data_IF_005422783932
#
_entry.id   IF_005422783932
#
_cell.length_a   1.000
_cell.length_b   1.000
_cell.length_c   1.000
_cell.angle_alpha   90.00
_cell.angle_beta   90.00
_cell.angle_gamma   90.00
#
_symmetry.space_group_name_H-M   'P 1'
#
loop_
_entity.id
_entity.type
_entity.pdbx_description
1 polymer ?
#
# COMPACT_ATOMS: atom_id res chain seq x y z
N UNK A 1 -11.44 13.80 -20.58
CA UNK A 1 -9.36 14.32 -20.79
C UNK A 1 -8.56 13.36 -20.05
N UNK A 2 -7.56 12.67 -20.31
CA UNK A 2 -6.55 12.13 -19.60
C UNK A 2 -5.31 13.27 -19.12
N UNK A 3 -4.83 13.38 -18.23
CA UNK A 3 -4.29 14.17 -17.35
C UNK A 3 -3.13 13.37 -16.68
N UNK A 4 -1.90 13.59 -16.87
CA UNK A 4 -0.74 13.14 -16.46
C UNK A 4 0.10 14.03 -15.30
N UNK A 5 0.73 13.54 -14.19
CA UNK A 5 1.48 14.48 -13.55
C UNK A 5 3.20 13.70 -13.75
N UNK A 6 3.93 14.13 -13.74
CA UNK A 6 5.80 13.53 -13.43
C UNK A 6 6.25 14.01 -12.14
N UNK A 7 6.40 13.66 -11.13
CA UNK A 7 7.72 14.16 -10.14
C UNK A 7 8.49 13.57 -9.99
N UNK A 8 9.98 13.83 -10.03
CA UNK A 8 11.40 13.34 -9.49
C UNK A 8 11.44 13.84 -8.39
N UNK A 9 12.45 12.80 -7.31
CA UNK A 9 12.92 13.10 -6.28
C UNK A 9 14.32 12.70 -5.98
N UNK A 10 15.18 13.27 -5.17
CA UNK A 10 16.46 12.88 -5.03
C UNK A 10 16.22 13.07 -3.39
N UNK A 11 16.57 11.73 -3.00
CA UNK A 11 16.24 11.19 -0.88
C UNK A 11 17.65 11.33 -0.52
N UNK A 12 18.32 12.16 -0.30
CA UNK A 12 19.42 11.71 0.62
C UNK A 12 19.78 10.77 1.66
N UNK A 13 18.87 10.94 2.20
CA UNK A 13 18.68 9.84 3.74
C UNK A 13 16.98 8.51 3.79
N UNK A 14 17.15 8.30 2.24
CA UNK A 14 16.09 7.47 2.05
C UNK A 14 16.08 6.22 2.65
N UNK A 15 17.60 6.35 3.75
CA UNK A 15 17.17 4.64 4.58
C UNK A 15 16.94 5.38 5.89
N UNK A 16 15.70 4.84 7.20
CA UNK A 16 15.98 4.73 8.04
C UNK A 16 16.40 3.64 8.77
N UNK A 17 17.37 4.27 9.61
CA UNK A 17 18.38 2.95 10.56
C UNK A 17 17.79 3.04 12.08
N UNK A 18 17.69 1.92 12.27
CA UNK A 18 17.36 1.09 13.92
C UNK A 18 18.36 1.21 14.61
N UNK A 19 18.97 2.32 15.47
CA UNK A 19 20.16 2.54 15.90
C UNK A 19 20.85 1.29 17.08
N UNK A 20 19.75 0.14 17.34
CA UNK A 20 19.70 -1.28 18.17
C UNK A 20 20.23 -2.24 17.58
N UNK A 21 19.59 -2.35 16.75
CA UNK A 21 19.51 -3.78 15.92
C UNK A 21 20.60 -3.28 13.96
N UNK A 22 20.77 -1.73 13.91
CA UNK A 22 21.59 -1.56 12.49
C UNK A 22 20.49 -1.87 11.02
N UNK A 23 19.25 -2.80 11.36
CA UNK A 23 18.18 -2.50 10.22
C UNK A 23 18.00 -0.88 9.47
N UNK A 24 18.46 -1.18 8.24
CA UNK A 24 17.70 -0.48 7.34
C UNK A 24 16.30 -0.37 6.82
N UNK A 25 15.58 0.45 6.80
CA UNK A 25 14.54 0.28 6.08
C UNK A 25 14.10 1.67 5.37
N UNK A 26 13.59 1.51 4.29
CA UNK A 26 12.60 2.57 3.24
C UNK A 26 11.34 2.19 3.23
N UNK A 27 10.29 3.17 3.14
CA UNK A 27 9.21 2.66 3.03
C UNK A 27 8.85 3.72 2.00
N UNK A 28 7.51 3.27 0.94
CA UNK A 28 7.09 4.05 0.11
C UNK A 28 5.49 3.53 0.15
N UNK A 29 4.74 4.84 -0.43
CA UNK A 29 3.04 4.53 -0.47
C UNK A 29 2.59 5.54 -1.47
N UNK A 30 1.37 4.73 -2.10
CA UNK A 30 0.75 5.80 -3.37
C UNK A 30 -0.09 6.83 -2.27
N UNK A 31 0.36 7.94 -1.84
CA UNK A 31 -0.04 8.65 -0.89
C UNK A 31 -1.85 9.56 -1.92
N UNK A 32 -1.62 9.83 -2.74
CA UNK A 32 -2.70 10.06 -3.83
C UNK A 32 -3.80 9.56 -3.79
N UNK A 33 -3.68 8.30 -3.65
CA UNK A 33 -4.58 7.53 -3.90
C UNK A 33 -5.42 7.03 -2.10
N UNK A 34 -4.93 7.39 -1.25
CA UNK A 34 -5.05 6.80 0.25
C UNK A 34 -6.46 7.14 0.36
N UNK A 35 -7.24 8.45 -0.09
CA UNK A 35 -8.32 8.86 0.43
C UNK A 35 -9.47 7.77 -0.18
N UNK A 36 -9.18 7.49 -0.93
CA UNK A 36 -10.10 6.57 -2.22
C UNK A 36 -10.19 5.20 -0.79
N UNK A 37 -9.41 4.63 -0.32
CA UNK A 37 -9.63 3.48 0.87
C UNK A 37 -9.81 3.85 2.55
N UNK A 38 -10.23 4.82 2.69
CA UNK A 38 -11.00 5.67 3.86
C UNK A 38 -12.00 4.96 4.56
N UNK A 39 -12.04 4.41 5.30
CA UNK A 39 -13.62 4.02 5.74
C UNK A 39 -14.65 4.66 5.86
N UNK A 40 -15.83 4.55 5.55
CA UNK A 40 -16.33 5.72 5.31
C UNK A 40 -17.36 5.23 7.31
N UNK A 41 -17.19 6.96 7.68
CA UNK A 41 -17.74 7.20 9.24
C UNK A 41 -19.25 6.61 8.93
N UNK A 42 -20.19 6.30 8.35
CA UNK A 42 -20.77 5.31 8.69
C UNK A 42 -21.13 4.37 8.61
N UNK A 43 -20.55 2.94 8.59
CA UNK A 43 -20.47 1.99 8.00
C UNK A 43 -21.61 0.59 7.74
N UNK A 44 -22.74 0.80 8.72
CA UNK A 44 -23.16 0.60 8.68
C UNK A 44 -25.06 1.38 8.45
N UNK A 45 -25.39 1.21 7.20
CA UNK A 45 -26.21 2.36 6.20
C UNK A 45 -27.31 1.60 6.06
N UNK A 46 -28.70 2.62 5.65
CA UNK A 46 -29.86 1.83 5.35
C UNK A 46 -30.04 2.56 4.15
N UNK A 47 -29.39 3.09 3.58
CA UNK A 47 -29.04 3.38 2.03
C UNK A 47 -28.16 3.10 1.01
N UNK A 48 -27.92 3.07 -0.02
CA UNK A 48 -26.78 3.47 -0.74
C UNK A 48 -25.64 4.15 0.00
N UNK A 49 -24.39 3.62 -0.06
CA UNK A 49 -23.13 4.87 -0.23
C UNK A 49 -23.08 5.20 -2.03
N UNK A 50 -22.31 6.56 -1.87
CA UNK A 50 -22.46 7.08 -3.50
C UNK A 50 -20.53 6.96 -3.17
N UNK A 51 -20.53 6.89 -4.44
CA UNK A 51 -19.03 6.65 -4.67
C UNK A 51 -18.65 7.64 -5.92
N UNK A 52 -17.36 8.24 -5.71
CA UNK A 52 -16.75 9.18 -7.18
C UNK A 52 -16.67 8.44 -8.23
N UNK A 53 -17.71 8.21 -9.35
CA UNK A 53 -17.61 7.69 -10.49
C UNK A 53 -17.47 8.78 -11.66
N UNK A 54 -17.26 8.39 -12.95
CA UNK A 54 -15.92 7.10 -13.30
C UNK A 54 -15.00 8.05 -12.92
N UNK A 55 -14.08 7.43 -12.09
CA UNK A 55 -12.35 7.51 -11.48
C UNK A 55 -11.66 6.26 -12.20
N UNK A 56 -10.56 5.95 -12.75
CA UNK A 56 -9.83 5.39 -13.57
C UNK A 56 -8.23 5.87 -13.19
N UNK A 57 -7.44 5.56 -12.44
CA UNK A 57 -6.25 6.28 -11.64
C UNK A 57 -5.24 5.31 -11.44
N UNK A 58 -4.15 5.91 -12.21
CA UNK A 58 -2.92 5.18 -11.96
C UNK A 58 -1.60 5.82 -11.31
N UNK A 59 -0.85 5.53 -10.20
CA UNK A 59 0.22 6.27 -9.52
C UNK A 59 1.57 4.76 -9.66
N UNK A 60 1.91 5.15 -10.27
CA UNK A 60 3.72 4.86 -10.36
C UNK A 60 4.78 5.49 -9.64
N UNK A 61 5.54 4.37 -9.38
CA UNK A 61 6.38 4.67 -8.47
C UNK A 61 7.82 4.10 -9.49
N UNK A 62 8.43 4.73 -9.14
CA UNK A 62 9.97 4.23 -9.36
C UNK A 62 10.89 4.78 -9.16
N UNK A 63 11.59 3.65 -8.50
CA UNK A 63 13.00 4.31 -7.58
C UNK A 63 14.12 3.09 -7.94
N UNK A 64 15.25 3.97 -8.27
CA UNK A 64 16.64 4.09 -8.31
C UNK A 64 17.54 3.50 -6.82
N UNK A 65 18.05 2.60 -7.34
CA UNK A 65 18.84 2.36 -6.38
C UNK A 65 19.99 1.99 -6.55
N UNK A 66 21.31 2.40 -5.97
CA UNK A 66 23.07 2.42 -6.11
C UNK A 66 23.22 0.83 -6.26
N UNK A 67 22.57 -0.18 -5.55
CA UNK A 67 23.19 -1.73 -5.19
C UNK A 67 22.13 -2.47 -5.90
N UNK A 68 22.51 -3.37 -5.87
CA UNK A 68 21.24 -4.76 -6.52
C UNK A 68 20.93 -5.18 -5.23
N UNK A 69 19.13 -5.75 -5.47
CA UNK A 69 18.50 -6.30 -4.29
C UNK A 69 18.13 -7.12 -5.12
N UNK A 70 17.68 -8.18 -4.34
CA UNK A 70 16.60 -9.38 -4.41
C UNK A 70 15.13 -9.02 -4.39
N UNK A 71 14.74 -8.08 -5.72
CA UNK A 71 13.24 -7.97 -5.74
C UNK A 71 12.19 -8.97 -6.31
N UNK A 72 11.78 -9.35 -5.77
CA UNK A 72 11.14 -10.61 -5.90
C UNK A 72 9.60 -9.66 -6.60
N UNK A 73 8.93 -10.10 -7.99
CA UNK A 73 7.83 -9.57 -8.28
C UNK A 73 6.71 -9.97 -7.92
N UNK A 74 5.59 -9.01 -7.36
CA UNK A 74 4.71 -9.00 -7.04
C UNK A 74 3.45 -8.64 -7.55
N UNK A 75 2.14 -9.52 -7.75
CA UNK A 75 0.96 -8.57 -8.16
C UNK A 75 0.00 -9.21 -7.53
N UNK A 76 -1.17 -8.05 -6.94
CA UNK A 76 -2.21 -8.42 -6.47
C UNK A 76 -3.22 -7.66 -7.36
N UNK A 77 -4.80 -8.12 -6.89
CA UNK A 77 -5.66 -6.83 -7.58
C UNK A 77 -6.93 -7.35 -6.29
N UNK A 78 -7.59 -6.36 -5.60
CA UNK A 78 -8.88 -6.22 -4.86
C UNK A 78 -9.67 -5.56 -5.05
N UNK A 79 -11.15 -6.27 -4.90
CA UNK A 79 -12.56 -5.68 -5.62
C UNK A 79 -13.35 -6.13 -5.13
N UNK A 80 -14.41 -5.11 -5.45
CA UNK A 80 -16.12 -5.75 -4.66
C UNK A 80 -16.44 -5.13 -6.12
N UNK A 81 -18.21 -4.50 -5.49
CA UNK A 81 -19.35 -3.96 -6.33
C UNK A 81 -18.33 -2.70 -6.63
N UNK A 82 -18.02 -2.13 -5.92
CA UNK A 82 -17.71 -0.67 -6.27
C UNK A 82 -16.57 -0.15 -6.47
N UNK A 83 -15.76 -0.83 -6.57
CA UNK A 83 -13.78 -0.46 -7.09
C UNK A 83 -13.31 -1.81 -7.43
N UNK A 84 -11.95 -1.60 -8.25
CA UNK A 84 -11.47 -2.68 -8.45
C UNK A 84 -9.98 -2.34 -8.06
N UNK A 85 -8.90 -2.19 -7.40
CA UNK A 85 -7.71 -2.16 -7.10
C UNK A 85 -6.52 -2.80 -7.76
N UNK A 86 -5.90 -2.48 -8.34
CA UNK A 86 -4.60 -3.54 -8.68
C UNK A 86 -3.59 -2.90 -8.99
N UNK A 87 -2.26 -3.86 -7.97
CA UNK A 87 -1.29 -3.68 -7.56
C UNK A 87 -0.11 -4.55 -7.85
N UNK A 88 1.19 -3.88 -8.52
CA UNK A 88 2.54 -4.96 -8.99
C UNK A 88 3.02 -3.92 -8.48
N UNK A 89 4.69 -4.64 -8.10
CA UNK A 89 6.20 -4.31 -7.92
C UNK A 89 6.94 -5.45 -8.78
N UNK A 90 7.80 -4.47 -9.28
CA UNK A 90 8.57 -5.36 -10.53
C UNK A 90 10.05 -4.74 -9.79
N UNK A 91 11.01 -5.62 -9.73
CA UNK A 91 12.67 -5.58 -10.13
C UNK A 91 13.29 -5.69 -11.62
N UNK A 92 13.68 -4.29 -11.84
CA UNK A 92 15.04 -4.54 -12.95
C UNK A 92 16.31 -4.29 -12.86
N UNK A 93 16.96 -4.65 -13.59
CA UNK A 93 18.62 -4.04 -13.45
C UNK A 93 19.12 -5.16 -12.29
N UNK A 94 18.69 -6.40 -12.18
CA UNK A 94 18.91 -6.36 -10.94
C UNK A 94 18.51 -6.56 -9.60
N UNK A 95 17.01 -5.41 -9.46
CA UNK A 95 16.82 -4.18 -8.20
C UNK A 95 17.38 -3.35 -8.25
N UNK A 96 18.26 -2.90 -9.07
CA UNK A 96 18.72 -1.08 -8.90
C UNK A 96 17.12 -0.57 -9.33
N UNK A 97 16.77 -1.17 -10.29
CA UNK A 97 15.41 -0.35 -10.63
C UNK A 97 14.37 -1.02 -10.21
N UNK A 98 13.24 -0.26 -8.76
CA UNK A 98 11.92 -1.17 -8.72
C UNK A 98 11.11 -0.39 -9.23
N UNK A 99 10.14 -1.04 -9.99
CA UNK A 99 9.01 -0.14 -10.62
C UNK A 99 7.36 -0.62 -9.50
N UNK A 100 7.20 0.15 -9.09
CA UNK A 100 5.53 -0.43 -8.15
C UNK A 100 4.35 0.32 -9.14
N UNK A 101 3.24 -0.20 -9.52
CA UNK A 101 2.07 0.21 -10.04
C UNK A 101 0.96 0.17 -9.19
N UNK A 102 -0.09 1.01 -9.17
CA UNK A 102 -1.17 1.09 -8.63
C UNK A 102 -2.08 1.31 -9.31
N UNK A 103 -3.62 1.05 -9.54
CA UNK A 103 -4.60 1.20 -10.27
C UNK A 103 -5.39 1.51 -9.57
N UNK A 104 -6.37 2.20 -9.29
CA UNK A 104 -7.95 2.25 -9.01
C UNK A 104 -8.94 2.62 -10.26
N UNK A 105 -9.86 1.75 -9.98
CA UNK A 105 -11.21 2.03 -10.95
C UNK A 105 -12.31 2.33 -10.21
N UNK A 106 -13.05 2.91 -10.02
CA UNK A 106 -14.57 3.28 -9.65
C UNK A 106 -15.61 2.22 -10.93
N UNK A 107 -16.38 0.96 -10.61
CA UNK A 107 -17.30 0.43 -10.87
C UNK A 107 -18.54 0.81 -10.75
N UNK A 108 -19.21 1.47 -9.86
CA UNK A 108 -20.43 2.20 -9.89
C UNK A 108 -20.21 3.15 -9.15
N UNK A 109 -21.16 4.35 -9.43
CA UNK A 109 -21.56 5.17 -8.81
C UNK A 109 -21.81 5.09 -7.37
N UNK A 110 -21.91 4.36 -6.50
CA UNK A 110 -22.59 3.55 -5.29
C UNK A 110 -22.30 2.49 -4.47
N UNK A 111 -22.10 2.23 -3.43
CA UNK A 111 -22.04 0.46 -2.55
C UNK A 111 -23.92 0.30 -2.42
N UNK A 112 -24.66 -0.66 -2.78
CA UNK A 112 -25.31 -1.08 -2.07
C UNK A 112 -25.54 -1.31 -0.76
N UNK A 113 -26.33 -0.50 0.48
CA UNK A 113 -26.48 -1.33 1.70
C UNK A 113 -26.01 -2.08 2.11
N UNK A 114 -26.55 -3.38 1.49
CA UNK A 114 -26.54 -4.62 1.94
C UNK A 114 -25.27 -5.30 1.74
N UNK A 115 -23.91 -4.65 0.61
CA UNK A 115 -22.61 -4.96 0.32
C UNK A 115 -21.95 -4.13 1.30
N UNK A 116 -22.20 -2.90 1.80
CA UNK A 116 -21.31 -2.32 2.77
C UNK A 116 -20.20 -3.13 3.71
N UNK A 117 -20.55 -4.00 4.26
CA UNK A 117 -19.69 -5.02 5.31
C UNK A 117 -18.54 -5.81 4.41
N UNK A 118 -18.74 -5.95 3.09
CA UNK A 118 -17.78 -6.60 2.37
C UNK A 118 -16.90 -5.35 1.61
N UNK A 119 -17.37 -4.29 1.27
CA UNK A 119 -16.76 -3.04 1.15
C UNK A 119 -15.96 -2.96 2.04
N UNK A 120 -16.16 -2.47 3.14
CA UNK A 120 -14.96 -2.34 4.15
C UNK A 120 -14.23 -2.68 4.23
N UNK A 121 -14.18 -3.87 4.42
CA UNK A 121 -13.55 -5.23 4.45
C UNK A 121 -12.24 -5.29 3.39
N UNK A 122 -12.98 -5.11 2.02
CA UNK A 122 -12.01 -4.55 0.62
C UNK A 122 -11.27 -3.17 0.72
N UNK A 123 -11.94 -2.18 0.90
CA UNK A 123 -10.89 -0.82 1.66
C UNK A 123 -10.17 -1.66 2.39
N UNK A 124 -10.33 -2.01 3.43
CA UNK A 124 -8.70 -2.46 4.32
C UNK A 124 -7.99 -3.29 4.01
N UNK A 125 -8.28 -4.41 3.05
CA UNK A 125 -7.59 -5.11 2.27
C UNK A 125 -6.76 -4.63 1.41
N UNK A 126 -6.92 -3.81 0.77
CA UNK A 126 -6.71 -2.67 -0.49
C UNK A 126 -5.73 -1.68 0.07
N UNK A 127 -6.17 -0.97 1.61
CA UNK A 127 -4.93 -0.03 2.42
C UNK A 127 -3.76 -1.03 2.48
N UNK A 128 -4.02 -2.18 2.93
CA UNK A 128 -3.09 -3.14 3.57
C UNK A 128 -1.59 -2.90 2.59
N UNK A 129 -2.53 -3.08 1.35
CA UNK A 129 -1.28 -3.05 0.07
C UNK A 129 -0.81 -2.18 -0.81
N UNK A 130 -1.86 -0.97 -0.28
CA UNK A 130 -1.35 0.11 -0.68
C UNK A 130 0.25 0.97 -0.14
N UNK A 131 1.38 0.03 -0.72
CA UNK A 131 2.52 0.26 0.08
C UNK A 131 3.51 -0.63 -0.31
N UNK A 132 5.05 -0.03 0.21
CA UNK A 132 5.98 -1.71 -0.53
C UNK A 132 7.59 -0.18 0.49
N UNK A 133 8.28 -1.67 1.65
CA UNK A 133 9.02 -1.12 2.22
C UNK A 133 9.82 -2.36 1.69
N UNK A 134 11.09 -1.32 1.34
CA UNK A 134 12.45 -2.46 1.53
C UNK A 134 13.33 -2.41 3.12
N UNK A 135 13.61 -3.65 3.31
CA UNK A 135 13.81 -4.13 4.48
C UNK A 135 15.88 -4.54 4.37
N UNK A 136 17.27 -3.82 4.89
CA UNK A 136 18.05 -4.43 5.19
C UNK A 136 18.27 -4.85 6.12
N UNK A 137 19.20 -5.87 6.50
CA UNK A 137 19.40 -6.36 7.77
C UNK A 137 21.10 -6.66 7.58
N UNK A 138 21.73 -6.39 8.98
CA UNK A 138 23.02 -6.45 8.53
C UNK A 138 23.93 -7.77 8.63
N UNK A 139 23.40 -8.72 9.35
CA UNK A 139 23.48 -10.14 9.40
C UNK A 139 23.39 -10.91 8.19
N UNK A 140 22.66 -10.46 7.08
CA UNK A 140 22.56 -10.62 5.75
C UNK A 140 23.44 -10.44 4.72
N UNK A 141 24.73 -9.48 5.31
CA UNK A 141 25.20 -9.18 4.62
C UNK A 141 26.94 -10.86 4.02
N UNK A 142 26.59 -12.00 4.73
CA UNK A 142 27.37 -13.06 4.28
C UNK A 142 26.50 -14.18 3.94
N UNK A 143 25.28 -14.00 3.48
CA UNK A 143 24.59 -14.81 2.43
C UNK A 143 23.71 -14.58 1.82
N UNK A 144 23.89 -12.90 1.23
CA UNK A 144 23.56 -12.76 0.11
C UNK A 144 21.84 -13.03 0.06
N UNK A 145 21.08 -13.01 0.80
CA UNK A 145 19.34 -12.76 1.49
C UNK A 145 19.28 -11.51 2.08
N UNK A 146 18.55 -10.37 1.12
CA UNK A 146 17.95 -9.76 1.87
C UNK A 146 16.23 -10.19 1.62
N UNK A 147 15.70 -9.95 2.67
CA UNK A 147 14.22 -10.48 2.83
C UNK A 147 13.25 -9.51 2.66
N UNK A 148 12.54 -9.91 1.18
CA UNK A 148 11.56 -8.40 1.22
C UNK A 148 10.18 -8.71 2.46
N UNK A 149 10.22 -8.31 3.48
CA UNK A 149 9.12 -8.21 3.41
C UNK A 149 7.87 -7.22 3.11
N UNK A 150 6.99 -7.54 2.17
CA UNK A 150 5.43 -6.70 1.92
C UNK A 150 5.05 -6.57 2.98
N UNK A 151 4.72 -5.38 3.55
CA UNK A 151 4.49 -4.92 5.21
C UNK A 151 2.82 -5.17 5.65
N UNK A 152 2.49 -6.36 6.10
CA UNK A 152 1.78 -6.71 6.65
C UNK A 152 1.92 -6.13 8.34
N UNK A 153 2.76 -5.25 8.54
CA UNK A 153 2.90 -4.84 10.07
C UNK A 153 2.07 -3.53 10.04
N UNK A 154 1.15 -2.82 9.49
CA UNK A 154 0.26 -1.72 9.95
C UNK A 154 -0.54 -2.28 10.94
N UNK A 155 -0.47 -3.67 10.89
CA UNK A 155 -2.20 -3.87 11.82
C UNK A 155 -1.99 -4.23 13.13
N UNK A 156 -0.69 -4.80 13.32
CA UNK A 156 0.16 -5.20 14.85
C UNK A 156 -0.27 -4.01 15.72
N UNK A 157 0.04 -2.62 15.56
CA UNK A 157 0.31 -1.88 16.14
C UNK A 157 -1.41 -1.32 16.50
N UNK A 158 -2.10 -0.85 15.27
CA UNK A 158 -3.60 -0.54 15.50
C UNK A 158 -4.40 -1.92 16.44
N UNK A 159 -3.99 -3.10 16.48
CA UNK A 159 -4.71 -4.49 17.11
C UNK A 159 -4.33 -3.88 18.55
N UNK A 160 -3.18 -3.79 19.09
CA UNK A 160 -2.79 -3.56 20.73
C UNK A 160 -3.66 -2.06 21.37
N UNK A 161 -3.53 -1.53 20.52
CA UNK A 161 -4.44 -0.33 20.85
C UNK A 161 -6.16 -0.23 21.00
N UNK A 162 -6.14 -0.66 20.13
CA UNK A 162 -7.75 -1.23 20.17
C UNK A 162 -8.41 -1.87 21.77
N UNK A 163 -7.30 -3.07 21.98
CA UNK A 163 -7.41 -4.00 23.39
C UNK A 163 -7.32 -3.38 24.67
N UNK A 164 -6.48 -2.66 24.25
CA UNK A 164 -6.30 -1.91 25.72
C UNK A 164 -7.51 -0.20 25.50
N UNK A 165 -8.00 0.07 24.96
CA UNK A 165 -8.96 0.67 24.85
C UNK A 165 -10.25 0.53 25.74
N UNK A 166 -10.48 -1.14 25.57
CA UNK A 166 -11.30 -1.92 25.89
C UNK A 166 -11.53 -2.36 27.34
N UNK A 167 -10.60 -1.84 27.69
CA UNK A 167 -10.20 -2.43 29.62
C UNK A 167 -10.33 -1.27 29.94
N UNK A 168 -10.80 -0.37 29.91
CA UNK A 168 -10.97 1.06 30.24
C UNK A 168 -12.39 1.59 31.01
N UNK A 169 -13.24 0.85 30.60
CA UNK A 169 -14.87 0.72 31.05
C UNK A 169 -15.31 -0.16 31.40
#
# INVERSE_FOLDING_TARGET
TRSSRIERYEIADFWGTDAGTGVRRAATHAADMQSWFEEPKAPIRRGPMALEHPVDFTHTTEILLHDTWPIEDNKGSVSDAGFRFDHSVRGYSQGRRVVMEDRYRSLSDHVPAKAMAQHVAKLQEARDTLGFELTWTPDSAGSGGFNLTVALLALLLLGVYAALALRVY
#
